data_IF_066868838593
#
_entry.id   IF_066868838593
#
_cell.length_a   1.000
_cell.length_b   1.000
_cell.length_c   1.000
_cell.angle_alpha   90.00
_cell.angle_beta   90.00
_cell.angle_gamma   90.00
#
_symmetry.space_group_name_H-M   'P 1'
#
loop_
_entity.id
_entity.type
_entity.pdbx_description
1 polymer ?
2 branched ?
3 non-polymer ?
4 non-polymer ?
5 water ?
#
# COMPACT_ATOMS: atom_id res chain seq x y z
N UNK A 1 11.64 -2.77 39.09
CA UNK A 1 11.85 -4.20 39.40
C UNK A 1 13.23 -4.67 38.99
N UNK A 2 13.77 -5.64 39.73
CA UNK A 2 15.13 -6.15 39.47
C UNK A 2 15.28 -6.95 38.17
N UNK A 3 14.17 -7.28 37.53
CA UNK A 3 14.22 -8.00 36.25
C UNK A 3 13.75 -7.15 35.08
N UNK A 4 13.72 -5.83 35.28
CA UNK A 4 13.23 -4.91 34.27
C UNK A 4 14.15 -3.69 34.15
N UNK A 5 15.02 -3.71 33.14
CA UNK A 5 15.89 -2.57 32.84
C UNK A 5 15.17 -1.58 31.95
N UNK A 6 15.34 -0.29 32.25
CA UNK A 6 14.66 0.77 31.51
C UNK A 6 13.86 1.68 32.43
N UNK A 7 12.91 2.46 31.85
CA UNK A 7 12.52 2.43 30.44
C UNK A 7 13.51 3.12 29.51
N UNK A 8 13.42 2.78 28.22
CA UNK A 8 14.24 3.39 27.19
C UNK A 8 13.35 4.08 26.17
N UNK A 9 13.85 5.19 25.62
CA UNK A 9 13.12 5.95 24.60
C UNK A 9 13.08 5.19 23.27
N UNK A 10 12.12 5.52 22.38
CA UNK A 10 12.11 4.94 21.04
C UNK A 10 13.46 5.11 20.34
N UNK A 11 14.03 4.02 19.86
CA UNK A 11 15.34 4.07 19.21
C UNK A 11 15.55 2.95 18.21
N UNK A 12 16.55 3.13 17.35
CA UNK A 12 17.00 2.11 16.42
C UNK A 12 18.28 1.53 17.01
N UNK A 13 18.34 0.20 17.10
CA UNK A 13 19.48 -0.46 17.71
C UNK A 13 19.52 -1.94 17.30
N UNK A 14 20.67 -2.56 17.54
CA UNK A 14 20.81 -3.99 17.36
C UNK A 14 20.65 -4.66 18.72
N UNK A 15 19.45 -5.23 18.97
CA UNK A 15 19.17 -5.82 20.28
C UNK A 15 20.08 -7.00 20.58
N UNK A 16 20.57 -7.12 21.82
CA UNK A 16 21.41 -8.24 22.19
C UNK A 16 20.62 -9.55 22.14
N UNK A 17 21.26 -10.62 21.69
CA UNK A 17 20.60 -11.93 21.59
C UNK A 17 20.31 -12.48 22.98
N UNK A 18 19.21 -13.24 23.09
CA UNK A 18 18.76 -13.84 24.36
C UNK A 18 18.22 -12.84 25.38
N UNK A 19 17.78 -11.68 24.90
CA UNK A 19 17.11 -10.70 25.75
C UNK A 19 15.76 -10.33 25.15
N UNK A 20 14.72 -10.38 25.99
CA UNK A 20 13.41 -9.89 25.58
C UNK A 20 13.36 -8.38 25.64
N UNK A 21 12.85 -7.78 24.56
CA UNK A 21 12.58 -6.36 24.49
C UNK A 21 11.10 -6.18 24.79
N UNK A 22 10.79 -5.63 25.96
CA UNK A 22 9.39 -5.46 26.37
C UNK A 22 8.89 -4.08 25.96
N UNK A 23 7.87 -4.07 25.11
CA UNK A 23 7.37 -2.85 24.50
C UNK A 23 6.11 -2.35 25.18
N UNK A 24 6.06 -1.04 25.43
CA UNK A 24 4.92 -0.41 26.10
C UNK A 24 4.28 0.68 25.23
N UNK A 25 3.55 0.27 24.16
CA UNK A 25 2.95 1.24 23.23
C UNK A 25 1.74 1.95 23.81
N UNK A 26 1.29 3.00 23.13
CA UNK A 26 0.14 3.79 23.56
C UNK A 26 -1.02 3.67 22.55
N UNK A 27 -0.96 4.47 21.48
CA UNK A 27 -2.01 4.50 20.46
C UNK A 27 -1.82 3.40 19.42
N UNK A 28 -2.82 3.20 18.56
CA UNK A 28 -2.70 2.27 17.43
C UNK A 28 -1.60 2.71 16.48
N UNK A 29 -0.98 1.73 15.81
CA UNK A 29 0.04 2.01 14.81
C UNK A 29 1.15 0.98 14.78
N UNK A 30 2.32 1.40 14.30
CA UNK A 30 3.47 0.51 14.21
C UNK A 30 4.25 0.55 15.52
N UNK A 31 4.41 -0.61 16.14
CA UNK A 31 5.07 -0.75 17.45
C UNK A 31 6.58 -0.83 17.28
N UNK A 32 7.02 -1.70 16.38
CA UNK A 32 8.43 -2.00 16.19
C UNK A 32 8.60 -2.60 14.79
N UNK A 33 9.76 -2.37 14.18
CA UNK A 33 10.09 -2.98 12.89
C UNK A 33 11.54 -3.42 12.90
N UNK A 34 11.85 -4.45 12.12
CA UNK A 34 13.21 -4.96 12.03
C UNK A 34 13.45 -5.75 10.76
N UNK A 35 14.70 -5.76 10.30
CA UNK A 35 15.05 -6.50 9.10
C UNK A 35 16.50 -6.99 9.14
N UNK A 36 16.78 -8.07 8.41
CA UNK A 36 18.15 -8.51 8.17
C UNK A 36 18.69 -8.02 6.83
N UNK A 37 17.84 -7.31 6.08
CA UNK A 37 18.18 -6.80 4.74
C UNK A 37 18.50 -7.90 3.73
N UNK A 38 17.96 -9.10 3.97
CA UNK A 38 18.18 -10.25 3.10
C UNK A 38 16.86 -10.84 2.66
N UNK A 39 16.11 -11.40 3.62
CA UNK A 39 14.93 -12.20 3.32
C UNK A 39 13.90 -12.18 4.45
N UNK A 40 14.01 -11.18 5.33
CA UNK A 40 13.05 -11.01 6.41
C UNK A 40 12.87 -9.53 6.73
N UNK A 41 11.67 -9.04 6.48
CA UNK A 41 11.24 -7.72 6.96
C UNK A 41 10.06 -7.97 7.88
N UNK A 42 10.24 -7.64 9.16
CA UNK A 42 9.24 -7.96 10.18
C UNK A 42 8.84 -6.71 10.94
N UNK A 43 7.55 -6.56 11.18
CA UNK A 43 7.05 -5.48 12.02
C UNK A 43 5.87 -5.96 12.87
N UNK A 44 5.55 -5.19 13.90
CA UNK A 44 4.38 -5.45 14.70
C UNK A 44 3.49 -4.21 14.71
N UNK A 45 2.22 -4.41 14.36
CA UNK A 45 1.24 -3.33 14.40
C UNK A 45 0.26 -3.55 15.55
N UNK A 46 -0.33 -2.46 16.02
CA UNK A 46 -1.25 -2.51 17.14
C UNK A 46 -2.60 -1.95 16.71
N UNK A 47 -3.65 -2.72 16.99
CA UNK A 47 -5.01 -2.35 16.62
C UNK A 47 -5.87 -2.23 17.87
N UNK A 48 -6.54 -1.08 18.01
CA UNK A 48 -7.44 -0.83 19.14
C UNK A 48 -8.64 -1.80 19.11
N UNK A 49 -9.35 -1.95 20.24
CA UNK A 49 -10.53 -2.81 20.24
C UNK A 49 -11.63 -2.31 19.30
N UNK A 50 -12.48 -3.24 18.87
CA UNK A 50 -13.67 -2.93 18.06
C UNK A 50 -13.36 -2.27 16.71
N UNK A 51 -12.58 -2.98 15.89
CA UNK A 51 -12.28 -2.51 14.54
C UNK A 51 -12.77 -3.53 13.51
N UNK A 52 -13.77 -3.14 12.73
CA UNK A 52 -14.26 -3.98 11.64
C UNK A 52 -13.23 -4.01 10.51
N UNK A 53 -13.19 -5.11 9.76
CA UNK A 53 -12.25 -5.29 8.65
C UNK A 53 -12.16 -4.04 7.79
N UNK A 54 -10.96 -3.48 7.70
CA UNK A 54 -10.73 -2.22 7.00
C UNK A 54 -9.28 -2.09 6.56
N UNK A 55 -9.06 -1.35 5.47
CA UNK A 55 -7.71 -1.02 5.02
C UNK A 55 -7.12 0.15 5.82
N UNK A 56 -5.95 -0.07 6.40
CA UNK A 56 -5.23 0.98 7.11
C UNK A 56 -3.83 1.14 6.54
N UNK A 57 -3.34 2.37 6.55
CA UNK A 57 -2.00 2.68 6.05
C UNK A 57 -0.99 2.74 7.19
N UNK A 58 0.08 1.96 7.06
CA UNK A 58 1.16 1.94 8.04
C UNK A 58 2.48 2.33 7.39
N UNK A 59 3.26 3.13 8.12
CA UNK A 59 4.61 3.48 7.70
C UNK A 59 5.56 2.36 8.09
N UNK A 60 5.90 1.52 7.12
CA UNK A 60 6.79 0.38 7.36
C UNK A 60 8.08 0.53 6.55
N UNK A 61 9.19 0.67 7.28
CA UNK A 61 10.53 0.85 6.69
C UNK A 61 10.57 2.03 5.71
N UNK A 62 9.89 3.11 6.08
CA UNK A 62 9.94 4.35 5.30
C UNK A 62 8.94 4.48 4.16
N UNK A 63 8.04 3.50 4.02
CA UNK A 63 7.02 3.59 2.97
C UNK A 63 5.61 3.29 3.47
N UNK A 64 4.62 3.87 2.78
CA UNK A 64 3.22 3.66 3.10
C UNK A 64 2.75 2.29 2.61
N UNK A 65 2.38 1.43 3.56
CA UNK A 65 1.89 0.08 3.26
C UNK A 65 0.44 -0.06 3.73
N UNK A 66 -0.44 -0.44 2.81
CA UNK A 66 -1.86 -0.61 3.11
C UNK A 66 -2.16 -2.07 3.44
N UNK A 67 -2.68 -2.31 4.65
CA UNK A 67 -3.02 -3.66 5.10
C UNK A 67 -4.48 -3.75 5.53
N UNK A 68 -5.10 -4.89 5.22
CA UNK A 68 -6.46 -5.17 5.65
C UNK A 68 -6.42 -5.76 7.05
N UNK A 69 -6.93 -4.99 8.02
CA UNK A 69 -6.83 -5.36 9.43
C UNK A 69 -8.19 -5.35 10.13
N UNK A 70 -8.28 -6.10 11.22
CA UNK A 70 -9.49 -6.12 12.03
C UNK A 70 -9.15 -6.43 13.48
N UNK A 71 -10.03 -6.03 14.39
CA UNK A 71 -9.99 -6.49 15.77
C UNK A 71 -11.41 -6.78 16.23
N UNK A 72 -11.75 -8.07 16.30
CA UNK A 72 -13.10 -8.50 16.68
C UNK A 72 -13.37 -8.36 18.18
N UNK A 73 -12.30 -8.20 18.97
CA UNK A 73 -12.43 -8.07 20.42
C UNK A 73 -13.00 -6.70 20.81
N UNK A 74 -13.89 -6.70 21.78
CA UNK A 74 -14.46 -5.45 22.28
C UNK A 74 -13.68 -4.93 23.49
N UNK A 75 -12.84 -5.78 24.07
CA UNK A 75 -12.13 -5.47 25.32
C UNK A 75 -10.62 -5.38 25.16
N UNK A 76 -10.06 -6.19 24.26
CA UNK A 76 -8.61 -6.34 24.17
C UNK A 76 -8.00 -5.68 22.93
N UNK A 77 -6.80 -5.14 23.10
CA UNK A 77 -6.01 -4.62 21.98
C UNK A 77 -5.41 -5.79 21.23
N UNK A 78 -5.09 -5.59 19.96
CA UNK A 78 -4.58 -6.67 19.12
C UNK A 78 -3.25 -6.31 18.49
N UNK A 79 -2.21 -7.08 18.83
CA UNK A 79 -0.92 -7.00 18.17
C UNK A 79 -0.88 -8.02 17.04
N UNK A 80 -0.40 -7.59 15.87
CA UNK A 80 -0.23 -8.51 14.74
C UNK A 80 1.17 -8.35 14.18
N UNK A 81 1.86 -9.46 13.96
CA UNK A 81 3.14 -9.43 13.27
C UNK A 81 2.89 -9.42 11.77
N UNK A 82 3.59 -8.54 11.06
CA UNK A 82 3.51 -8.50 9.61
C UNK A 82 4.89 -8.76 9.02
N UNK A 83 4.94 -9.58 7.98
CA UNK A 83 6.21 -10.06 7.47
C UNK A 83 6.22 -10.24 5.96
N UNK A 84 7.29 -9.80 5.33
CA UNK A 84 7.59 -10.14 3.93
C UNK A 84 8.99 -10.73 3.86
N UNK A 85 9.22 -11.57 2.85
CA UNK A 85 10.49 -12.30 2.73
C UNK A 85 11.29 -11.89 1.50
N UNK A 86 10.74 -10.96 0.73
CA UNK A 86 11.43 -10.32 -0.39
C UNK A 86 11.17 -8.82 -0.33
N UNK A 87 12.15 -8.00 -0.79
CA UNK A 87 11.98 -6.54 -0.74
C UNK A 87 10.74 -6.01 -1.47
N UNK A 88 10.30 -6.71 -2.52
CA UNK A 88 9.17 -6.25 -3.33
C UNK A 88 7.87 -7.02 -3.07
N UNK A 89 7.92 -7.98 -2.15
CA UNK A 89 6.77 -8.83 -1.84
C UNK A 89 5.71 -8.18 -0.97
N UNK A 90 4.63 -8.91 -0.74
CA UNK A 90 3.55 -8.46 0.14
C UNK A 90 3.74 -8.92 1.57
N UNK A 91 3.33 -8.08 2.52
CA UNK A 91 3.32 -8.45 3.93
C UNK A 91 2.14 -9.36 4.22
N UNK A 92 2.41 -10.44 4.96
CA UNK A 92 1.34 -11.30 5.45
C UNK A 92 1.29 -11.23 6.98
N UNK A 93 0.14 -11.54 7.55
CA UNK A 93 -0.11 -11.36 8.97
C UNK A 93 0.01 -12.66 9.76
N UNK A 94 0.67 -12.58 10.91
CA UNK A 94 1.00 -13.77 11.70
C UNK A 94 1.02 -13.50 13.20
N UNK A 95 0.89 -14.58 13.96
CA UNK A 95 1.02 -14.58 15.42
C UNK A 95 0.33 -13.46 16.17
N UNK A 96 -1.00 -13.31 15.98
CA UNK A 96 -1.68 -12.24 16.71
C UNK A 96 -1.66 -12.47 18.22
N UNK A 97 -1.56 -11.37 18.96
CA UNK A 97 -1.74 -11.39 20.40
C UNK A 97 -2.87 -10.44 20.80
N UNK A 98 -3.88 -11.00 21.45
CA UNK A 98 -4.93 -10.19 22.06
C UNK A 98 -4.53 -9.91 23.49
N UNK A 99 -4.51 -8.62 23.84
CA UNK A 99 -3.84 -8.17 25.05
C UNK A 99 -4.67 -7.17 25.85
N UNK A 100 -4.76 -7.42 27.16
CA UNK A 100 -5.34 -6.45 28.08
C UNK A 100 -4.28 -5.47 28.62
N UNK A 101 -3.10 -5.97 29.03
CA UNK A 101 -2.06 -5.05 29.52
C UNK A 101 -1.47 -4.12 28.46
N UNK A 102 -1.65 -4.45 27.18
CA UNK A 102 -1.12 -3.67 26.04
C UNK A 102 0.41 -3.64 26.02
N UNK A 103 1.01 -4.75 26.42
CA UNK A 103 2.45 -4.93 26.35
C UNK A 103 2.79 -5.98 25.31
N UNK A 104 3.92 -5.79 24.63
CA UNK A 104 4.40 -6.76 23.65
C UNK A 104 5.88 -7.02 23.90
N UNK A 105 6.41 -8.08 23.31
CA UNK A 105 7.83 -8.39 23.46
C UNK A 105 8.41 -9.11 22.25
N UNK A 106 9.68 -8.81 21.97
CA UNK A 106 10.42 -9.39 20.87
C UNK A 106 11.80 -9.83 21.36
N UNK A 107 12.33 -10.92 20.81
CA UNK A 107 13.65 -11.41 21.17
C UNK A 107 14.35 -12.08 19.98
N UNK A 108 15.64 -11.77 19.81
CA UNK A 108 16.47 -12.50 18.86
C UNK A 108 17.14 -13.65 19.59
N UNK A 109 16.90 -14.87 19.11
CA UNK A 109 17.47 -16.08 19.71
C UNK A 109 17.53 -17.22 18.72
N UNK A 110 18.68 -17.89 18.67
CA UNK A 110 18.86 -19.14 17.93
C UNK A 110 18.35 -19.15 16.48
N UNK A 111 18.78 -18.16 15.71
CA UNK A 111 18.44 -18.07 14.29
C UNK A 111 17.01 -17.60 14.03
N UNK A 112 16.38 -17.06 15.08
CA UNK A 112 14.97 -16.67 15.01
C UNK A 112 14.70 -15.34 15.70
N UNK A 113 13.58 -14.73 15.32
CA UNK A 113 13.00 -13.63 16.07
C UNK A 113 11.74 -14.18 16.73
N UNK A 114 11.70 -14.11 18.06
CA UNK A 114 10.56 -14.59 18.85
C UNK A 114 9.65 -13.44 19.24
N UNK A 115 8.34 -13.68 19.20
CA UNK A 115 7.36 -12.72 19.71
C UNK A 115 6.28 -13.46 20.49
N UNK A 116 5.36 -12.72 21.10
CA UNK A 116 4.26 -13.37 21.82
C UNK A 116 3.00 -13.50 20.96
N UNK A 117 2.23 -14.55 21.23
CA UNK A 117 0.95 -14.77 20.53
C UNK A 117 -0.08 -15.43 21.43
N UNK A 118 -1.35 -15.32 21.04
CA UNK A 118 -2.45 -15.90 21.80
C UNK A 118 -3.30 -14.82 22.45
N UNK A 119 -3.74 -15.10 23.67
CA UNK A 119 -4.64 -14.21 24.40
C UNK A 119 -4.21 -14.12 25.87
N UNK A 120 -3.94 -12.91 26.35
CA UNK A 120 -3.64 -12.70 27.77
C UNK A 120 -4.88 -13.05 28.58
N UNK A 121 -4.71 -13.61 29.80
CA UNK A 121 -3.46 -13.85 30.51
C UNK A 121 -2.83 -15.24 30.28
N UNK A 122 -3.01 -15.78 29.08
CA UNK A 122 -2.45 -17.09 28.74
C UNK A 122 -1.62 -17.09 27.46
N UNK A 123 -0.88 -16.00 27.23
CA UNK A 123 -0.05 -15.84 26.04
C UNK A 123 1.13 -16.80 26.01
N UNK A 124 1.49 -17.21 24.80
CA UNK A 124 2.65 -18.07 24.57
C UNK A 124 3.56 -17.38 23.55
N UNK A 125 4.61 -18.07 23.13
CA UNK A 125 5.57 -17.48 22.18
C UNK A 125 5.47 -18.13 20.80
N UNK A 126 5.92 -17.40 19.80
CA UNK A 126 6.06 -17.90 18.44
C UNK A 126 7.32 -17.30 17.84
N UNK A 127 7.75 -17.82 16.70
CA UNK A 127 9.02 -17.39 16.13
C UNK A 127 9.01 -17.27 14.62
N UNK A 128 9.99 -16.51 14.11
CA UNK A 128 10.16 -16.26 12.69
C UNK A 128 11.62 -16.57 12.35
N UNK A 129 11.83 -17.64 11.57
CA UNK A 129 13.18 -18.03 11.17
C UNK A 129 13.80 -16.93 10.33
N UNK A 130 14.99 -16.49 10.74
CA UNK A 130 15.63 -15.32 10.14
C UNK A 130 17.11 -15.56 9.84
N UNK A 131 17.47 -15.45 8.56
CA UNK A 131 18.85 -15.62 8.11
C UNK A 131 19.76 -14.59 8.78
N UNK A 132 20.94 -15.05 9.20
CA UNK A 132 21.94 -14.17 9.84
C UNK A 132 21.29 -13.29 10.90
N UNK A 133 20.59 -13.95 11.83
CA UNK A 133 19.65 -13.27 12.72
C UNK A 133 20.24 -12.18 13.61
N UNK A 134 21.49 -12.31 14.04
CA UNK A 134 22.00 -11.28 14.95
C UNK A 134 22.44 -9.98 14.26
N UNK A 135 22.32 -9.93 12.93
CA UNK A 135 22.48 -8.67 12.18
C UNK A 135 21.22 -7.82 12.23
N UNK A 136 20.12 -8.40 12.71
CA UNK A 136 18.83 -7.71 12.70
C UNK A 136 18.87 -6.48 13.61
N UNK A 137 18.70 -5.31 12.99
CA UNK A 137 18.50 -4.07 13.73
C UNK A 137 17.02 -3.78 13.81
N UNK A 138 16.60 -3.16 14.90
CA UNK A 138 15.19 -2.86 15.10
C UNK A 138 15.00 -1.41 15.47
N UNK A 139 13.86 -0.87 15.07
CA UNK A 139 13.43 0.44 15.51
C UNK A 139 12.16 0.28 16.33
N UNK A 140 12.24 0.63 17.61
CA UNK A 140 11.07 0.67 18.48
C UNK A 140 10.47 2.06 18.38
N UNK A 141 9.15 2.13 18.23
CA UNK A 141 8.47 3.41 18.10
C UNK A 141 7.82 3.82 19.41
N UNK A 142 8.06 3.02 20.44
CA UNK A 142 7.55 3.28 21.77
C UNK A 142 8.62 3.02 22.82
N UNK A 143 8.34 3.43 24.05
CA UNK A 143 9.19 3.12 25.21
C UNK A 143 9.30 1.62 25.39
N UNK A 144 10.46 1.17 25.84
CA UNK A 144 10.69 -0.26 26.02
C UNK A 144 11.60 -0.58 27.20
N UNK A 145 11.63 -1.86 27.54
CA UNK A 145 12.44 -2.39 28.63
C UNK A 145 13.24 -3.58 28.14
N UNK A 146 14.25 -3.96 28.92
CA UNK A 146 15.07 -5.15 28.63
C UNK A 146 14.94 -6.16 29.76
N UNK A 147 14.64 -7.41 29.38
CA UNK A 147 14.61 -8.55 30.30
C UNK A 147 15.39 -9.70 29.66
N UNK A 148 16.32 -10.34 30.43
CA UNK A 148 17.05 -11.51 29.94
C UNK A 148 16.15 -12.72 29.62
N UNK A 149 16.65 -13.65 28.80
CA UNK A 149 15.89 -14.86 28.44
C UNK A 149 15.73 -15.82 29.60
N UNK A 150 16.78 -15.95 30.43
CA UNK A 150 16.78 -16.90 31.54
C UNK A 150 15.69 -16.62 32.58
N UNK A 151 14.95 -15.54 32.34
CA UNK A 151 13.73 -15.23 33.08
C UNK A 151 12.62 -14.87 32.10
N UNK A 152 12.48 -15.69 31.06
CA UNK A 152 11.38 -15.56 30.09
C UNK A 152 10.05 -15.72 30.82
N UNK A 153 10.08 -16.50 31.89
CA UNK A 153 8.95 -16.63 32.80
C UNK A 153 8.49 -15.26 33.29
N UNK A 154 9.46 -14.38 33.58
CA UNK A 154 9.15 -13.03 34.03
C UNK A 154 8.55 -12.18 32.91
N UNK A 155 9.12 -12.28 31.71
CA UNK A 155 8.59 -11.54 30.57
C UNK A 155 7.16 -11.99 30.25
N UNK A 156 6.93 -13.29 30.31
CA UNK A 156 5.60 -13.86 30.07
C UNK A 156 4.60 -13.33 31.10
N UNK A 157 5.05 -13.20 32.36
CA UNK A 157 4.24 -12.64 33.43
C UNK A 157 3.84 -11.19 33.14
N UNK A 158 4.80 -10.39 32.67
CA UNK A 158 4.52 -9.00 32.29
C UNK A 158 3.54 -8.92 31.12
N UNK A 159 3.76 -9.76 30.10
CA UNK A 159 2.86 -9.82 28.94
C UNK A 159 1.43 -10.13 29.38
N UNK A 160 1.29 -11.12 30.25
CA UNK A 160 -0.03 -11.59 30.68
C UNK A 160 -0.73 -10.71 31.72
N UNK A 161 0.03 -10.07 32.59
CA UNK A 161 -0.54 -9.36 33.74
C UNK A 161 -0.19 -7.87 33.85
N UNK A 162 0.78 -7.42 33.06
CA UNK A 162 1.22 -6.04 33.10
C UNK A 162 2.35 -5.80 34.09
N UNK A 163 2.78 -4.54 34.19
CA UNK A 163 3.87 -4.15 35.07
C UNK A 163 3.36 -4.01 36.51
N UNK B 3 6.85 23.92 -20.34
CA UNK B 3 5.63 24.14 -21.17
C UNK B 3 4.39 23.47 -20.54
N UNK B 4 4.58 22.86 -19.38
CA UNK B 4 3.49 22.33 -18.56
C UNK B 4 2.58 23.47 -18.11
N UNK B 5 1.27 23.27 -18.14
CA UNK B 5 0.32 24.31 -17.72
C UNK B 5 -0.95 23.76 -17.06
N UNK B 6 -1.42 24.49 -16.04
CA UNK B 6 -2.59 24.11 -15.26
C UNK B 6 -2.48 24.60 -13.82
N UNK B 7 -3.23 23.96 -12.89
CA UNK B 7 -4.18 22.87 -13.14
C UNK B 7 -5.53 23.36 -13.64
N UNK B 8 -6.25 22.47 -14.32
CA UNK B 8 -7.61 22.72 -14.76
C UNK B 8 -8.57 21.83 -13.99
N UNK B 9 -9.78 22.31 -13.77
CA UNK B 9 -10.79 21.55 -13.04
C UNK B 9 -11.49 20.55 -13.97
N UNK B 10 -12.14 19.52 -13.40
CA UNK B 10 -12.88 18.54 -14.19
C UNK B 10 -13.78 19.19 -15.23
N UNK B 11 -13.70 18.71 -16.47
CA UNK B 11 -14.45 19.29 -17.57
C UNK B 11 -14.58 18.31 -18.75
N UNK B 12 -15.42 18.66 -19.71
CA UNK B 12 -15.51 17.93 -20.96
C UNK B 12 -14.94 18.83 -22.05
N UNK B 13 -14.04 18.27 -22.86
CA UNK B 13 -13.34 19.06 -23.87
C UNK B 13 -12.81 18.20 -25.01
N UNK B 14 -12.40 18.85 -26.09
CA UNK B 14 -11.70 18.16 -27.16
C UNK B 14 -10.21 18.47 -27.00
N UNK B 15 -9.44 17.50 -26.44
CA UNK B 15 -8.03 17.77 -26.17
C UNK B 15 -7.24 18.00 -27.46
N UNK B 16 -6.32 18.97 -27.45
CA UNK B 16 -5.48 19.22 -28.62
C UNK B 16 -4.55 18.05 -28.89
N UNK B 17 -4.29 17.77 -30.16
CA UNK B 17 -3.39 16.68 -30.52
C UNK B 17 -1.95 17.02 -30.13
N UNK B 18 -1.17 15.97 -29.83
CA UNK B 18 0.24 16.12 -29.42
C UNK B 18 0.42 16.83 -28.08
N UNK B 19 -0.59 16.72 -27.22
CA UNK B 19 -0.49 17.20 -25.84
C UNK B 19 -0.87 16.09 -24.88
N UNK B 20 -0.03 15.89 -23.87
CA UNK B 20 -0.36 15.00 -22.77
C UNK B 20 -1.30 15.69 -21.78
N UNK B 21 -2.35 14.97 -21.40
CA UNK B 21 -3.26 15.42 -20.35
C UNK B 21 -2.83 14.72 -19.07
N UNK B 22 -2.12 15.44 -18.21
CA UNK B 22 -1.60 14.89 -16.95
C UNK B 22 -2.66 14.96 -15.85
N UNK B 23 -3.05 13.80 -15.34
CA UNK B 23 -4.22 13.69 -14.46
C UNK B 23 -3.82 13.45 -13.01
N UNK B 24 -4.46 14.20 -12.11
CA UNK B 24 -4.18 14.10 -10.67
C UNK B 24 -5.41 13.73 -9.84
N UNK B 25 -5.87 12.46 -9.92
CA UNK B 25 -7.08 12.03 -9.23
C UNK B 25 -6.89 11.88 -7.72
N UNK B 26 -8.00 11.84 -6.99
CA UNK B 26 -7.98 11.73 -5.53
C UNK B 26 -8.38 10.33 -5.06
N UNK B 27 -9.66 10.00 -5.18
CA UNK B 27 -10.17 8.71 -4.70
C UNK B 27 -10.35 7.71 -5.85
N UNK B 28 -10.63 6.46 -5.52
CA UNK B 28 -10.92 5.42 -6.51
C UNK B 28 -12.12 5.82 -7.38
N UNK B 29 -12.13 5.32 -8.62
CA UNK B 29 -13.25 5.57 -9.52
C UNK B 29 -12.80 5.82 -10.93
N UNK B 30 -13.67 6.45 -11.72
CA UNK B 30 -13.36 6.76 -13.12
C UNK B 30 -12.56 8.06 -13.19
N UNK B 31 -11.40 8.00 -13.83
CA UNK B 31 -10.46 9.12 -13.92
C UNK B 31 -10.79 10.02 -15.10
N UNK B 32 -10.99 9.38 -16.26
CA UNK B 32 -11.19 10.08 -17.53
C UNK B 32 -11.85 9.10 -18.51
N UNK B 33 -12.64 9.63 -19.44
CA UNK B 33 -13.23 8.80 -20.48
C UNK B 33 -13.27 9.56 -21.80
N UNK B 34 -13.12 8.84 -22.91
CA UNK B 34 -13.11 9.47 -24.23
C UNK B 34 -13.62 8.53 -25.30
N UNK B 35 -14.25 9.10 -26.33
CA UNK B 35 -14.73 8.31 -27.45
C UNK B 35 -14.69 9.08 -28.77
N UNK B 36 -14.61 8.34 -29.87
CA UNK B 36 -14.78 8.91 -31.20
C UNK B 36 -16.19 8.65 -31.73
N UNK B 37 -17.00 7.97 -30.92
CA UNK B 37 -18.37 7.58 -31.29
C UNK B 37 -18.43 6.70 -32.55
N UNK B 38 -17.34 5.99 -32.82
CA UNK B 38 -17.24 5.14 -34.00
C UNK B 38 -16.79 3.72 -33.61
N UNK B 39 -15.56 3.61 -33.14
CA UNK B 39 -14.96 2.30 -32.87
C UNK B 39 -14.00 2.27 -31.68
N UNK B 40 -14.07 3.30 -30.83
CA UNK B 40 -13.24 3.36 -29.64
C UNK B 40 -13.95 4.10 -28.52
N UNK B 41 -14.20 3.38 -27.43
CA UNK B 41 -14.64 3.96 -26.18
C UNK B 41 -13.58 3.57 -25.17
N UNK B 42 -12.90 4.56 -24.60
CA UNK B 42 -11.80 4.31 -23.69
C UNK B 42 -11.98 5.09 -22.40
N UNK B 43 -11.95 4.38 -21.28
CA UNK B 43 -11.96 5.02 -19.98
C UNK B 43 -10.79 4.49 -19.16
N UNK B 44 -10.40 5.27 -18.17
CA UNK B 44 -9.41 4.81 -17.20
C UNK B 44 -10.02 4.83 -15.82
N UNK B 45 -9.93 3.69 -15.13
CA UNK B 45 -10.40 3.61 -13.77
C UNK B 45 -9.21 3.52 -12.81
N UNK B 46 -9.46 3.87 -11.55
CA UNK B 46 -8.42 3.87 -10.53
C UNK B 46 -8.83 2.98 -9.36
N UNK B 47 -7.92 2.09 -8.96
CA UNK B 47 -8.16 1.19 -7.84
C UNK B 47 -7.17 1.49 -6.72
N UNK B 48 -7.70 1.67 -5.51
CA UNK B 48 -6.88 1.92 -4.34
C UNK B 48 -6.03 0.66 -4.00
N UNK B 49 -4.97 0.83 -3.19
CA UNK B 49 -4.14 -0.32 -2.82
C UNK B 49 -4.89 -1.40 -2.06
N UNK B 50 -4.49 -2.65 -2.26
CA UNK B 50 -4.96 -3.80 -1.50
C UNK B 50 -6.46 -4.04 -1.64
N UNK B 51 -6.88 -4.39 -2.85
CA UNK B 51 -8.26 -4.74 -3.14
C UNK B 51 -8.29 -6.15 -3.72
N UNK B 52 -8.92 -7.07 -2.98
CA UNK B 52 -9.11 -8.44 -3.45
C UNK B 52 -10.12 -8.43 -4.58
N UNK B 53 -10.00 -9.40 -5.49
CA UNK B 53 -10.85 -9.49 -6.68
C UNK B 53 -12.32 -9.33 -6.30
N UNK B 54 -12.97 -8.34 -6.92
CA UNK B 54 -14.35 -7.98 -6.60
C UNK B 54 -15.05 -7.32 -7.78
N UNK B 55 -16.37 -7.38 -7.79
CA UNK B 55 -17.17 -6.66 -8.76
C UNK B 55 -17.45 -5.24 -8.29
N UNK B 56 -17.13 -4.28 -9.15
CA UNK B 56 -17.43 -2.88 -8.88
C UNK B 56 -18.19 -2.29 -10.05
N UNK B 57 -19.11 -1.37 -9.76
CA UNK B 57 -19.92 -0.72 -10.78
C UNK B 57 -19.38 0.66 -11.09
N UNK B 58 -19.09 0.90 -12.37
CA UNK B 58 -18.60 2.20 -12.81
C UNK B 58 -19.56 2.83 -13.81
N UNK B 59 -19.68 4.15 -13.71
CA UNK B 59 -20.47 4.92 -14.66
C UNK B 59 -19.60 5.29 -15.85
N UNK B 60 -19.71 4.52 -16.92
CA UNK B 60 -18.92 4.72 -18.13
C UNK B 60 -19.80 5.20 -19.27
N UNK B 61 -19.53 6.41 -19.74
CA UNK B 61 -20.31 7.06 -20.81
C UNK B 61 -21.81 7.06 -20.49
N UNK B 62 -22.11 7.38 -19.23
CA UNK B 62 -23.49 7.50 -18.75
C UNK B 62 -24.11 6.22 -18.24
N UNK B 63 -23.52 5.08 -18.60
CA UNK B 63 -24.11 3.78 -18.28
C UNK B 63 -23.35 3.01 -17.19
N UNK B 64 -24.10 2.28 -16.37
CA UNK B 64 -23.51 1.47 -15.30
C UNK B 64 -22.88 0.20 -15.86
N UNK B 65 -21.59 0.02 -15.59
CA UNK B 65 -20.82 -1.13 -16.08
C UNK B 65 -20.19 -1.86 -14.89
N UNK B 66 -20.44 -3.16 -14.81
CA UNK B 66 -19.84 -3.99 -13.77
C UNK B 66 -18.56 -4.64 -14.29
N UNK B 67 -17.47 -4.43 -13.56
CA UNK B 67 -16.16 -4.98 -13.91
C UNK B 67 -15.58 -5.75 -12.73
N UNK B 68 -14.89 -6.84 -13.03
CA UNK B 68 -14.16 -7.58 -12.02
C UNK B 68 -12.78 -6.96 -11.90
N UNK B 69 -12.53 -6.29 -10.77
CA UNK B 69 -11.29 -5.56 -10.57
C UNK B 69 -10.53 -6.05 -9.33
N UNK B 70 -9.24 -5.75 -9.30
CA UNK B 70 -8.37 -6.13 -8.19
C UNK B 70 -7.15 -5.21 -8.15
N UNK B 71 -6.56 -5.09 -6.96
CA UNK B 71 -5.24 -4.49 -6.84
C UNK B 71 -4.45 -5.28 -5.81
N UNK B 72 -3.52 -6.09 -6.31
CA UNK B 72 -2.70 -6.96 -5.46
C UNK B 72 -1.60 -6.20 -4.69
N UNK B 73 -1.37 -4.94 -5.05
CA UNK B 73 -0.32 -4.16 -4.42
C UNK B 73 -0.76 -3.60 -3.07
N UNK B 74 0.17 -3.58 -2.12
CA UNK B 74 -0.07 -2.94 -0.83
C UNK B 74 0.53 -1.55 -0.78
N UNK B 75 1.23 -1.15 -1.85
CA UNK B 75 1.99 0.10 -1.84
C UNK B 75 1.67 1.06 -2.98
N UNK B 76 1.01 0.56 -4.02
CA UNK B 76 0.76 1.36 -5.21
C UNK B 76 -0.70 1.32 -5.61
N UNK B 77 -1.20 2.47 -6.07
CA UNK B 77 -2.52 2.56 -6.70
C UNK B 77 -2.45 1.95 -8.09
N UNK B 78 -3.60 1.58 -8.63
CA UNK B 78 -3.64 0.88 -9.92
C UNK B 78 -4.59 1.56 -10.89
N UNK B 79 -4.03 2.07 -11.99
CA UNK B 79 -4.81 2.59 -13.12
C UNK B 79 -5.05 1.46 -14.11
N UNK B 80 -6.27 1.38 -14.62
CA UNK B 80 -6.63 0.38 -15.63
C UNK B 80 -7.39 1.05 -16.75
N UNK B 81 -6.94 0.83 -17.99
CA UNK B 81 -7.71 1.29 -19.14
C UNK B 81 -8.80 0.28 -19.45
N UNK B 82 -10.00 0.79 -19.67
CA UNK B 82 -11.16 -0.03 -20.01
C UNK B 82 -11.65 0.38 -21.40
N UNK B 83 -11.80 -0.59 -22.30
CA UNK B 83 -12.12 -0.27 -23.68
C UNK B 83 -13.11 -1.21 -24.35
N UNK B 84 -13.93 -0.63 -25.23
CA UNK B 84 -14.73 -1.39 -26.17
C UNK B 84 -14.58 -0.75 -27.55
N UNK B 85 -14.79 -1.55 -28.59
CA UNK B 85 -14.54 -1.10 -29.97
C UNK B 85 -15.79 -1.12 -30.84
N UNK B 86 -16.92 -1.47 -30.23
CA UNK B 86 -18.23 -1.39 -30.87
C UNK B 86 -19.23 -0.79 -29.88
N UNK B 87 -20.31 -0.15 -30.38
CA UNK B 87 -21.31 0.47 -29.49
C UNK B 87 -21.90 -0.48 -28.45
N UNK B 88 -22.11 -1.74 -28.81
CA UNK B 88 -22.70 -2.73 -27.91
C UNK B 88 -21.71 -3.82 -27.52
N UNK B 89 -20.42 -3.53 -27.64
CA UNK B 89 -19.39 -4.49 -27.29
C UNK B 89 -19.11 -4.56 -25.80
N UNK B 90 -18.40 -5.60 -25.38
CA UNK B 90 -18.01 -5.73 -23.99
C UNK B 90 -16.77 -4.91 -23.69
N UNK B 91 -16.70 -4.38 -22.47
CA UNK B 91 -15.52 -3.68 -21.99
C UNK B 91 -14.48 -4.67 -21.51
N UNK B 92 -13.24 -4.48 -21.96
CA UNK B 92 -12.11 -5.30 -21.50
C UNK B 92 -11.03 -4.40 -20.91
N UNK B 93 -10.22 -4.98 -20.03
CA UNK B 93 -9.20 -4.22 -19.30
C UNK B 93 -7.84 -4.32 -19.97
N UNK B 94 -7.13 -3.20 -20.03
CA UNK B 94 -5.86 -3.10 -20.74
C UNK B 94 -4.89 -2.13 -20.07
N UNK B 95 -3.62 -2.27 -20.42
CA UNK B 95 -2.54 -1.35 -20.02
C UNK B 95 -2.53 -0.88 -18.57
N UNK B 96 -2.52 -1.82 -17.61
CA UNK B 96 -2.48 -1.37 -16.22
C UNK B 96 -1.22 -0.60 -15.88
N UNK B 97 -1.37 0.42 -15.02
CA UNK B 97 -0.25 1.13 -14.44
C UNK B 97 -0.34 1.07 -12.92
N UNK B 98 0.69 0.51 -12.31
CA UNK B 98 0.85 0.55 -10.86
C UNK B 98 1.67 1.78 -10.52
N UNK B 99 1.12 2.62 -9.65
CA UNK B 99 1.61 3.97 -9.49
C UNK B 99 1.71 4.37 -8.03
N UNK B 100 2.87 4.90 -7.64
CA UNK B 100 3.08 5.49 -6.33
C UNK B 100 2.69 6.99 -6.29
N UNK B 101 3.05 7.78 -7.33
CA UNK B 101 2.66 9.19 -7.33
C UNK B 101 1.16 9.45 -7.55
N UNK B 102 0.44 8.44 -8.04
CA UNK B 102 -0.99 8.53 -8.33
C UNK B 102 -1.32 9.56 -9.43
N UNK B 103 -0.43 9.63 -10.41
CA UNK B 103 -0.63 10.47 -11.60
C UNK B 103 -0.80 9.60 -12.84
N UNK B 104 -1.64 10.07 -13.76
CA UNK B 104 -1.85 9.38 -15.03
C UNK B 104 -1.78 10.41 -16.15
N UNK B 105 -1.64 9.93 -17.39
CA UNK B 105 -1.67 10.83 -18.54
C UNK B 105 -2.23 10.14 -19.77
N UNK B 106 -2.91 10.93 -20.61
CA UNK B 106 -3.47 10.46 -21.87
C UNK B 106 -3.16 11.47 -22.97
N UNK B 107 -3.06 11.00 -24.21
CA UNK B 107 -2.77 11.89 -25.34
C UNK B 107 -3.38 11.41 -26.64
N UNK B 108 -3.95 12.34 -27.39
CA UNK B 108 -4.36 12.09 -28.77
C UNK B 108 -3.18 12.39 -29.68
N UNK B 109 -2.72 11.38 -30.41
CA UNK B 109 -1.59 11.51 -31.31
C UNK B 109 -1.57 10.42 -32.35
N UNK B 110 -1.26 10.79 -33.59
CA UNK B 110 -1.00 9.84 -34.68
C UNK B 110 -2.03 8.71 -34.80
N UNK B 111 -3.31 9.07 -34.84
CA UNK B 111 -4.39 8.11 -35.01
C UNK B 111 -4.64 7.22 -33.81
N UNK B 112 -4.17 7.66 -32.65
CA UNK B 112 -4.24 6.84 -31.42
C UNK B 112 -4.58 7.67 -30.20
N UNK B 113 -5.02 6.99 -29.14
CA UNK B 113 -5.02 7.54 -27.80
C UNK B 113 -3.92 6.82 -27.01
N UNK B 114 -2.95 7.59 -26.54
CA UNK B 114 -1.84 7.06 -25.75
C UNK B 114 -2.15 7.16 -24.26
N UNK B 115 -1.69 6.17 -23.50
CA UNK B 115 -1.74 6.22 -22.04
C UNK B 115 -0.43 5.64 -21.49
N UNK B 116 -0.28 5.58 -20.17
CA UNK B 116 0.90 4.99 -19.55
C UNK B 116 0.59 3.62 -18.96
N UNK B 117 1.60 2.74 -18.97
CA UNK B 117 1.46 1.39 -18.41
C UNK B 117 2.74 0.92 -17.73
N UNK B 118 2.63 -0.12 -16.92
CA UNK B 118 3.78 -0.69 -16.22
C UNK B 118 3.77 -0.39 -14.74
N UNK B 119 4.95 -0.20 -14.18
CA UNK B 119 5.11 0.04 -12.75
C UNK B 119 6.06 1.20 -12.51
N UNK B 120 5.59 2.26 -11.85
CA UNK B 120 6.46 3.37 -11.46
C UNK B 120 7.54 2.84 -10.51
N UNK B 121 8.78 3.38 -10.60
CA UNK B 121 9.24 4.51 -11.42
C UNK B 121 9.75 4.13 -12.82
N UNK B 122 9.23 3.05 -13.41
CA UNK B 122 9.67 2.62 -14.73
C UNK B 122 8.53 2.47 -15.73
N UNK B 123 7.56 3.39 -15.64
CA UNK B 123 6.40 3.37 -16.53
C UNK B 123 6.79 3.70 -17.96
N UNK B 124 6.04 3.16 -18.91
CA UNK B 124 6.22 3.41 -20.33
C UNK B 124 4.89 3.81 -20.96
N UNK B 125 4.91 4.17 -22.24
CA UNK B 125 3.68 4.52 -22.94
C UNK B 125 3.06 3.31 -23.62
N UNK B 126 1.75 3.38 -23.82
CA UNK B 126 1.00 2.39 -24.60
C UNK B 126 -0.05 3.15 -25.40
N UNK B 127 -0.68 2.49 -26.36
CA UNK B 127 -1.65 3.20 -27.22
C UNK B 127 -2.84 2.35 -27.66
N UNK B 128 -3.86 3.05 -28.15
CA UNK B 128 -5.11 2.44 -28.59
C UNK B 128 -5.51 3.09 -29.90
N UNK B 129 -5.50 2.28 -30.97
CA UNK B 129 -5.85 2.77 -32.31
C UNK B 129 -7.26 3.33 -32.33
N UNK B 130 -7.41 4.52 -32.90
CA UNK B 130 -8.66 5.27 -32.83
C UNK B 130 -8.92 5.98 -34.14
N UNK B 131 -9.99 5.59 -34.82
CA UNK B 131 -10.39 6.20 -36.09
C UNK B 131 -10.81 7.66 -35.88
N UNK B 132 -10.48 8.52 -36.85
CA UNK B 132 -10.81 9.94 -36.82
C UNK B 132 -10.41 10.58 -35.48
N UNK B 133 -9.18 10.30 -35.07
CA UNK B 133 -8.75 10.48 -33.69
C UNK B 133 -8.90 11.90 -33.13
N UNK B 134 -8.73 12.94 -33.94
CA UNK B 134 -8.88 14.28 -33.36
C UNK B 134 -10.31 14.71 -33.02
N UNK B 135 -11.30 13.92 -33.44
CA UNK B 135 -12.69 14.16 -33.03
C UNK B 135 -12.95 13.73 -31.59
N UNK B 136 -12.02 12.98 -31.00
CA UNK B 136 -12.22 12.41 -29.66
C UNK B 136 -12.41 13.51 -28.63
N UNK B 137 -13.56 13.50 -27.97
CA UNK B 137 -13.83 14.37 -26.84
C UNK B 137 -13.61 13.57 -25.57
N UNK B 138 -13.11 14.25 -24.53
CA UNK B 138 -12.87 13.58 -23.27
C UNK B 138 -13.51 14.33 -22.11
N UNK B 139 -13.92 13.57 -21.11
CA UNK B 139 -14.35 14.11 -19.83
C UNK B 139 -13.34 13.69 -18.78
N UNK B 140 -12.66 14.67 -18.18
CA UNK B 140 -11.81 14.41 -17.03
C UNK B 140 -12.64 14.56 -15.76
N UNK B 141 -12.56 13.58 -14.87
CA UNK B 141 -13.29 13.62 -13.60
C UNK B 141 -12.41 14.15 -12.47
N UNK B 142 -11.18 14.52 -12.80
CA UNK B 142 -10.25 15.09 -11.82
C UNK B 142 -9.53 16.31 -12.38
N UNK B 143 -8.73 16.96 -11.53
CA UNK B 143 -7.89 18.07 -11.96
C UNK B 143 -6.83 17.56 -12.92
N UNK B 144 -6.44 18.41 -13.86
CA UNK B 144 -5.43 18.02 -14.84
C UNK B 144 -4.53 19.15 -15.31
N UNK B 145 -3.41 18.76 -15.91
CA UNK B 145 -2.45 19.68 -16.50
C UNK B 145 -2.27 19.32 -17.97
N UNK B 146 -1.71 20.25 -18.75
CA UNK B 146 -1.43 20.03 -20.16
C UNK B 146 0.08 20.13 -20.40
N UNK B 147 0.64 19.13 -21.07
CA UNK B 147 2.07 19.12 -21.42
C UNK B 147 2.25 18.74 -22.89
N UNK B 148 2.99 19.57 -23.66
CA UNK B 148 3.24 19.26 -25.07
C UNK B 148 4.06 17.98 -25.25
N UNK B 149 3.83 17.30 -26.38
CA UNK B 149 4.52 16.04 -26.70
C UNK B 149 6.05 16.18 -26.76
N UNK B 150 6.54 17.35 -27.16
CA UNK B 150 7.99 17.58 -27.22
C UNK B 150 8.64 17.58 -25.84
N UNK B 151 7.80 17.64 -24.79
CA UNK B 151 8.27 17.53 -23.41
C UNK B 151 7.74 16.26 -22.73
N UNK B 152 7.59 15.21 -23.54
CA UNK B 152 7.11 13.91 -23.07
C UNK B 152 8.02 13.29 -21.99
N UNK B 153 9.32 13.53 -22.12
CA UNK B 153 10.29 13.04 -21.13
C UNK B 153 9.99 13.60 -19.73
N UNK B 154 9.54 14.86 -19.69
CA UNK B 154 9.15 15.50 -18.43
C UNK B 154 7.83 14.92 -17.90
N UNK B 155 6.89 14.67 -18.82
CA UNK B 155 5.63 14.03 -18.45
C UNK B 155 5.88 12.65 -17.84
N UNK B 156 6.75 11.88 -18.49
CA UNK B 156 7.14 10.55 -18.01
C UNK B 156 7.79 10.62 -16.62
N UNK B 157 8.60 11.64 -16.40
CA UNK B 157 9.20 11.89 -15.08
C UNK B 157 8.13 12.13 -14.02
N UNK B 158 7.11 12.91 -14.37
CA UNK B 158 5.99 13.16 -13.46
C UNK B 158 5.21 11.88 -13.15
N UNK B 159 4.96 11.07 -14.19
CA UNK B 159 4.29 9.78 -13.99
C UNK B 159 5.07 8.91 -13.00
N UNK B 160 6.38 8.86 -13.19
CA UNK B 160 7.25 8.00 -12.40
C UNK B 160 7.61 8.52 -11.01
N UNK B 161 7.74 9.84 -10.87
CA UNK B 161 8.28 10.43 -9.64
C UNK B 161 7.40 11.47 -8.96
N UNK B 162 6.35 11.91 -9.63
CA UNK B 162 5.44 12.92 -9.05
C UNK B 162 5.78 14.34 -9.46
N UNK B 163 4.81 15.22 -9.28
CA UNK B 163 4.88 16.62 -9.72
C UNK B 163 5.77 17.45 -8.79
X LIG C 1 2.83 -27.35 5.02
X LIG C 1 3.96 -26.84 4.09
X LIG C 1 5.16 -26.30 4.86
X LIG C 1 4.73 -25.29 5.95
X LIG C 1 3.63 -25.93 6.84
X LIG C 1 3.07 -24.96 7.91
X LIG C 1 3.10 -28.61 5.64
X LIG C 1 4.40 -27.90 3.23
X LIG C 1 6.06 -25.65 3.95
X LIG C 1 5.92 -24.93 6.66
X LIG C 1 2.51 -26.35 6.05
X LIG C 1 2.50 -23.81 7.27
X LIG C 2 5.97 -23.51 6.89
X LIG C 2 7.05 -23.24 7.95
X LIG C 2 7.09 -21.75 8.28
X LIG C 2 7.29 -20.93 6.98
X LIG C 2 6.23 -21.32 5.94
X LIG C 2 6.40 -20.56 4.62
X LIG C 2 6.80 -24.01 9.13
X LIG C 2 8.16 -21.56 9.22
X LIG C 2 8.61 -21.16 6.47
X LIG C 2 6.28 -22.75 5.69
X LIG C 2 5.37 -20.98 3.71
X LIG C 3 9.29 -20.10 10.69
X LIG C 3 7.91 -20.68 10.32
X LIG C 3 7.29 -21.48 11.49
X LIG C 3 6.73 -20.57 12.60
X LIG C 3 5.84 -19.45 12.06
X LIG C 3 6.57 -18.70 10.93
X LIG C 3 5.81 -17.59 10.19
X LIG C 3 6.60 -17.08 8.97
X LIG C 3 6.09 -15.74 8.47
X LIG C 3 4.33 -17.94 13.30
X LIG C 3 4.20 -17.04 14.53
X LIG C 3 5.52 -18.53 13.17
X LIG C 3 10.01 -20.80 11.44
X LIG C 3 9.61 -19.01 10.19
X LIG C 3 5.99 -21.35 13.54
X LIG C 3 6.99 -19.63 9.90
X LIG C 3 4.54 -18.08 9.75
X LIG C 3 8.00 -16.97 9.31
X LIG C 3 6.80 -15.40 7.26
X LIG C 3 3.39 -18.08 12.52
X LIG D 1 -10.07 -8.80 -34.41
X LIG D 1 -9.67 -7.65 -35.35
X LIG D 1 -8.27 -7.12 -35.03
X LIG D 1 -8.09 -6.82 -33.52
X LIG D 1 -8.60 -7.97 -32.65
X LIG D 1 -8.62 -7.59 -31.17
X LIG D 1 -9.28 -9.98 -34.69
X LIG D 1 -9.70 -8.09 -36.71
X LIG D 1 -8.03 -5.93 -35.80
X LIG D 1 -6.68 -6.58 -33.26
X LIG D 1 -9.94 -8.39 -33.03
X LIG D 1 -7.45 -8.10 -30.53
X LIG D 2 -6.44 -5.18 -33.03
X LIG D 2 -5.13 -4.97 -32.26
X LIG D 2 -4.81 -3.46 -32.16
X LIG D 2 -4.95 -2.75 -33.52
X LIG D 2 -6.31 -3.08 -34.16
X LIG D 2 -6.55 -2.41 -35.51
X LIG D 2 -5.24 -5.52 -30.94
X LIG D 2 -3.47 -3.31 -31.65
X LIG D 2 -3.88 -3.14 -34.38
X LIG D 2 -6.37 -4.52 -34.32
X LIG D 2 -7.96 -2.19 -35.67
X LIG D 3 -3.78 -0.97 -31.05
X LIG D 3 -3.33 -2.37 -30.55
X LIG D 3 -1.84 -2.39 -30.18
X LIG D 3 -1.58 -1.74 -28.80
X LIG D 3 -2.52 -2.25 -27.71
X LIG D 3 -3.98 -2.16 -28.18
X LIG D 3 -5.09 -2.68 -27.23
X LIG D 3 -6.47 -2.64 -27.90
X LIG D 3 -7.59 -2.75 -26.86
X LIG D 3 -2.36 -1.91 -25.26
X LIG D 3 -2.10 -0.88 -24.15
X LIG D 3 -2.31 -1.42 -26.51
X LIG D 3 -3.04 -0.39 -31.86
X LIG D 3 -4.89 -0.53 -30.64
X LIG D 3 -0.22 -1.97 -28.43
X LIG D 3 -4.13 -2.87 -29.45
X LIG D 3 -4.79 -4.03 -26.83
X LIG D 3 -6.62 -1.41 -28.63
X LIG D 3 -8.84 -2.86 -27.55
X LIG D 3 -2.61 -3.08 -24.98
X LIG E 1 3.05 -12.39 17.79
X LIG F 1 2.01 3.27 20.13
X LIG F 1 2.64 2.98 18.78
X LIG F 1 4.08 2.80 19.00
X LIG F 1 2.07 1.67 18.23
X LIG F 1 2.39 4.11 17.79
X LIG F 1 3.13 5.41 18.07
X LIG F 1 2.66 6.01 19.26
X LIG F 1 2.96 6.40 16.93
X LIG G 1 -2.52 2.35 -19.28
X LIG H 1 -10.79 8.73 -10.01
X LIG H 1 -11.34 10.03 -9.46
X LIG H 1 -10.53 10.44 -8.32
X LIG H 1 -11.23 11.11 -10.54
X LIG H 1 -12.78 9.81 -8.98
X LIG H 1 -13.51 11.09 -8.54
X LIG H 1 -12.85 11.68 -7.44
X LIG H 1 -14.96 10.78 -8.15
#
# INVERSE_FOLDING_TARGET
GSLLDGPYQPTTFNPPTSYWILLAPTVEGVVIQGTNNIDRWLATILIEPNVQTTNRIYNLFGQQVTLSVENTSQTQWKFIDVSKTTPTGNYTQHGPLFSTPKLYAVMKFSGRIYTYNGTTPNATTGYYSTTNYDTVNMTSFCDFYIIPRNQEEKCTEYINHGL
GSLLDGPYQPTTFNPPTSYWILLAPTVEGVVIQGTNNIDRWLATILIEPNVQTTNRIYNLFGQQVTLSVENTSQTQWKFIDVSKTTPTGNYTQHGPLFSTPKLYAVMKFSGRIYTYNGTTPNATTGYYSTTNYDTVNMTSFCDFYIIPRNQEEKCTEYINHGL
GLC C1 C2 C3 C4 C5 C6 O1 O2 O3 O4 O5 O6
GAL C1 C2 C3 C4 C5 C6 O2 O3 O4 O5 O6
SIA C1 C2 C3 C4 C5 C6 C7 C8 C9 C10 C11 N5 O1A O1B O4 O6 O7 O8 O9 O10
GLC C1 C2 C3 C4 C5 C6 O1 O2 O3 O4 O5 O6
GAL C1 C2 C3 C4 C5 C6 O2 O3 O4 O5 O6
SIA C1 C2 C3 C4 C5 C6 C7 C8 C9 C10 C11 N5 O1A O1B O4 O6 O7 O8 O9 O10
NA NA
MRD C1 C2 O2 CM C3 C4 O4 C5
NA NA
MRD C1 C2 O2 CM C3 C4 O4 C5
#
